data_IF_027180585590
#
_entry.id   IF_027180585590
#
_cell.length_a   1.000
_cell.length_b   1.000
_cell.length_c   1.000
_cell.angle_alpha   90.00
_cell.angle_beta   90.00
_cell.angle_gamma   90.00
#
_symmetry.space_group_name_H-M   'P 1'
#
loop_
_entity.id
_entity.type
_entity.pdbx_description
1 polymer ?
#
# COMPACT_ATOMS: atom_id res chain seq x y z
N UNK A 1 39.54 -21.18 -42.97
CA UNK A 1 41.21 -21.23 -42.21
C UNK A 1 41.48 -21.09 -40.97
N UNK A 2 40.98 -20.51 -40.12
CA UNK A 2 41.48 -19.94 -38.51
C UNK A 2 40.59 -20.89 -37.75
N UNK A 3 39.10 -21.40 -37.80
CA UNK A 3 38.27 -21.96 -37.42
C UNK A 3 38.32 -23.99 -37.76
N UNK A 4 38.78 -23.68 -38.92
CA UNK A 4 39.10 -24.98 -39.05
C UNK A 4 40.84 -25.87 -38.99
N UNK A 5 41.76 -24.43 -38.36
CA UNK A 5 42.73 -25.04 -37.55
C UNK A 5 42.79 -25.19 -36.30
N UNK A 6 41.82 -24.42 -35.75
CA UNK A 6 41.29 -24.48 -34.29
C UNK A 6 40.66 -25.83 -34.13
N UNK A 7 39.62 -26.21 -34.68
CA UNK A 7 38.66 -27.45 -34.39
C UNK A 7 40.21 -28.69 -34.82
N UNK A 8 40.81 -28.87 -36.15
CA UNK A 8 41.75 -29.81 -35.91
C UNK A 8 42.35 -29.95 -35.17
N UNK A 9 42.72 -29.22 -34.29
CA UNK A 9 43.52 -29.60 -32.93
C UNK A 9 42.77 -30.51 -32.15
N UNK A 10 41.24 -30.39 -32.12
CA UNK A 10 40.36 -31.36 -31.55
C UNK A 10 39.98 -32.98 -32.40
N UNK A 11 39.75 -32.51 -33.52
CA UNK A 11 39.62 -33.64 -34.37
C UNK A 11 40.51 -34.72 -34.31
N UNK A 12 42.07 -34.41 -33.97
CA UNK A 12 43.05 -34.55 -33.67
C UNK A 12 43.19 -36.00 -32.20
N UNK A 13 42.40 -34.85 -31.71
CA UNK A 13 41.97 -35.77 -30.22
C UNK A 13 41.31 -36.61 -30.27
N UNK A 14 39.52 -36.91 -31.04
CA UNK A 14 38.62 -37.53 -31.26
C UNK A 14 39.25 -39.01 -31.86
N UNK A 15 40.17 -38.26 -32.87
CA UNK A 15 40.80 -39.62 -33.41
C UNK A 15 41.51 -40.26 -32.63
N UNK A 16 42.27 -40.29 -31.72
CA UNK A 16 42.80 -40.93 -30.38
C UNK A 16 41.78 -42.00 -29.38
N UNK A 17 40.31 -41.53 -29.79
CA UNK A 17 39.97 -42.37 -28.75
C UNK A 17 39.83 -41.31 -27.19
N UNK A 18 40.29 -40.78 -26.66
CA UNK A 18 40.68 -39.76 -26.15
C UNK A 18 39.42 -38.75 -25.64
N UNK A 19 38.50 -38.67 -25.20
CA UNK A 19 37.02 -37.78 -24.63
C UNK A 19 38.30 -36.03 -23.66
N UNK A 20 39.75 -36.50 -23.90
CA UNK A 20 39.89 -35.34 -23.57
C UNK A 20 40.49 -33.95 -24.37
N UNK A 21 40.15 -32.64 -24.25
CA UNK A 21 40.55 -31.79 -24.88
C UNK A 21 41.96 -31.15 -24.79
N UNK A 22 42.76 -31.67 -23.76
CA UNK A 22 44.40 -31.40 -23.69
C UNK A 22 45.05 -31.29 -24.25
N UNK A 23 45.34 -31.22 -25.46
CA UNK A 23 46.22 -31.31 -26.68
C UNK A 23 45.81 -29.81 -27.16
N UNK A 24 44.06 -29.32 -27.69
CA UNK A 24 43.82 -28.08 -27.68
C UNK A 24 44.10 -27.63 -26.74
N UNK A 25 44.12 -27.54 -25.64
CA UNK A 25 44.11 -26.59 -24.27
C UNK A 25 45.66 -26.11 -23.54
N UNK A 26 46.51 -27.45 -23.95
CA UNK A 26 48.42 -26.96 -24.16
C UNK A 26 48.65 -25.84 -25.05
N UNK A 27 48.21 -26.39 -26.61
CA UNK A 27 48.83 -25.78 -27.62
C UNK A 27 48.49 -24.99 -28.37
N UNK A 28 47.06 -24.53 -28.04
CA UNK A 28 46.54 -23.13 -28.10
C UNK A 28 45.72 -22.41 -26.94
N UNK A 29 44.84 -23.00 -26.05
CA UNK A 29 44.12 -22.20 -25.13
C UNK A 29 44.62 -21.10 -24.54
N UNK A 30 45.85 -21.79 -23.82
CA UNK A 30 46.52 -21.66 -22.96
C UNK A 30 47.21 -20.15 -23.00
N UNK A 31 48.02 -20.23 -24.44
CA UNK A 31 48.91 -18.91 -25.05
C UNK A 31 48.14 -18.24 -25.26
N UNK A 32 46.93 -18.37 -25.88
CA UNK A 32 45.66 -17.66 -26.62
C UNK A 32 44.86 -17.14 -25.48
N UNK A 33 44.78 -17.79 -24.43
CA UNK A 33 44.59 -16.90 -23.24
C UNK A 33 45.45 -15.65 -22.52
N UNK A 34 46.51 -16.38 -22.73
CA UNK A 34 47.41 -15.40 -22.37
C UNK A 34 47.69 -14.20 -22.74
N UNK A 35 48.02 -14.25 -24.34
CA UNK A 35 47.90 -12.93 -25.19
C UNK A 35 46.47 -12.42 -25.28
N UNK A 36 45.43 -13.23 -25.13
CA UNK A 36 44.35 -12.51 -24.85
C UNK A 36 44.52 -11.29 -23.47
N UNK A 37 44.83 -11.41 -22.26
CA UNK A 37 44.79 -11.09 -21.32
C UNK A 37 45.72 -9.95 -21.45
N UNK A 38 46.82 -10.06 -21.84
CA UNK A 38 48.38 -8.95 -22.38
C UNK A 38 47.52 -7.89 -23.08
N UNK A 39 46.60 -8.50 -24.05
CA UNK A 39 46.02 -7.31 -25.29
C UNK A 39 45.06 -6.89 -24.58
N UNK A 40 43.95 -7.16 -23.59
CA UNK A 40 42.59 -5.74 -23.30
C UNK A 40 43.46 -5.52 -21.91
N UNK A 41 44.51 -5.98 -21.13
CA UNK A 41 45.36 -4.83 -20.49
C UNK A 41 45.50 -3.69 -20.97
N UNK A 42 46.41 -3.73 -22.05
CA UNK A 42 46.87 -2.59 -22.86
C UNK A 42 45.68 -1.73 -23.28
N UNK A 43 44.63 -2.73 -23.80
CA UNK A 43 43.51 -1.77 -24.25
C UNK A 43 43.17 -1.00 -23.38
N UNK A 44 42.16 -1.84 -22.36
CA UNK A 44 41.76 -0.90 -20.69
C UNK A 44 42.38 -0.16 -20.74
N UNK A 45 43.49 -0.27 -20.20
CA UNK A 45 44.59 0.69 -20.21
C UNK A 45 44.58 2.43 -20.60
N UNK A 46 44.72 1.82 -21.98
CA UNK A 46 44.73 3.33 -23.18
C UNK A 46 43.14 3.63 -22.88
N UNK A 47 42.13 3.16 -23.03
CA UNK A 47 40.81 3.66 -23.02
C UNK A 47 40.46 4.15 -21.59
N UNK A 48 41.05 3.54 -20.83
CA UNK A 48 40.86 4.58 -18.89
C UNK A 48 41.37 5.98 -19.41
N UNK A 49 42.54 6.17 -19.74
CA UNK A 49 43.21 7.08 -20.13
C UNK A 49 42.89 8.56 -20.83
N UNK A 50 42.41 7.84 -22.26
CA UNK A 50 41.81 8.75 -22.76
C UNK A 50 40.24 9.39 -23.32
N UNK A 51 39.09 8.41 -22.95
CA UNK A 51 38.15 8.40 -22.24
C UNK A 51 37.43 9.11 -21.40
N UNK A 52 36.56 9.37 -20.95
CA UNK A 52 35.04 9.14 -20.00
C UNK A 52 35.02 8.55 -19.74
N UNK A 53 34.08 7.82 -18.15
CA UNK A 53 33.89 6.84 -17.63
C UNK A 53 32.63 6.43 -18.47
N UNK A 54 31.56 7.33 -19.14
CA UNK A 54 30.15 7.10 -20.11
C UNK A 54 31.00 6.62 -20.87
N UNK A 55 31.98 7.52 -22.06
CA UNK A 55 33.00 6.83 -23.28
C UNK A 55 33.32 5.28 -23.10
N UNK A 56 33.72 5.36 -22.05
CA UNK A 56 34.69 3.82 -22.15
C UNK A 56 33.78 2.41 -21.48
N UNK A 57 32.54 3.07 -20.69
CA UNK A 57 31.36 1.95 -20.69
C UNK A 57 30.56 1.47 -22.39
N UNK A 58 30.39 2.85 -22.70
CA UNK A 58 29.77 2.36 -24.29
C UNK A 58 31.14 1.17 -25.25
N UNK A 59 32.61 1.61 -25.11
CA UNK A 59 33.16 1.25 -25.75
C UNK A 59 33.75 -0.62 -25.79
N UNK A 60 33.79 -0.56 -23.77
CA UNK A 60 33.52 -2.11 -23.67
C UNK A 60 32.35 -2.61 -23.79
N UNK A 61 31.32 -2.15 -23.42
CA UNK A 61 29.93 -2.82 -23.91
C UNK A 61 30.28 -3.57 -25.39
N UNK A 62 30.48 -2.86 -26.38
CA UNK A 62 30.47 -3.02 -27.89
C UNK A 62 31.91 -3.93 -28.25
N UNK A 63 33.02 -3.54 -27.32
CA UNK A 63 34.10 -4.51 -27.01
C UNK A 63 34.11 -5.92 -26.50
N UNK A 64 33.27 -6.21 -25.61
CA UNK A 64 32.72 -7.26 -25.19
C UNK A 64 31.69 -7.88 -26.14
N UNK A 65 30.67 -7.42 -26.63
CA UNK A 65 29.84 -7.83 -27.65
C UNK A 65 30.63 -8.33 -28.62
N UNK A 66 31.93 -7.73 -29.48
CA UNK A 66 32.25 -8.08 -30.62
C UNK A 66 33.35 -9.38 -30.54
N UNK A 67 33.83 -9.52 -29.32
CA UNK A 67 34.58 -10.35 -28.51
C UNK A 67 34.00 -11.92 -28.23
N UNK A 68 32.47 -11.69 -27.86
CA UNK A 68 31.84 -12.83 -27.81
C UNK A 68 31.27 -13.26 -29.13
N UNK A 69 30.98 -12.54 -29.65
CA UNK A 69 30.89 -13.42 -31.21
C UNK A 69 32.13 -13.88 -31.85
N UNK A 70 33.15 -13.67 -31.96
CA UNK A 70 34.59 -14.22 -32.35
C UNK A 70 34.54 -15.11 -31.90
N UNK A 71 34.79 -15.40 -29.91
CA UNK A 71 34.85 -16.57 -29.17
C UNK A 71 33.97 -17.61 -29.99
N UNK A 72 32.63 -17.49 -30.15
CA UNK A 72 31.39 -18.25 -30.79
C UNK A 72 31.86 -18.72 -31.93
N UNK A 73 32.57 -17.48 -32.48
CA UNK A 73 32.85 -18.55 -34.44
C UNK A 73 34.18 -18.86 -34.40
N UNK A 74 35.14 -19.29 -33.59
CA UNK A 74 36.50 -19.66 -33.92
C UNK A 74 36.97 -20.31 -32.61
N UNK A 75 36.26 -20.41 -31.51
CA UNK A 75 36.99 -21.31 -29.87
C UNK A 75 35.90 -22.23 -29.79
N UNK A 76 36.16 -23.24 -29.14
CA UNK A 76 35.47 -24.32 -27.99
C UNK A 76 34.46 -23.50 -27.12
N UNK A 77 33.23 -24.18 -27.12
CA UNK A 77 32.27 -23.70 -26.03
C UNK A 77 33.31 -23.79 -24.47
N UNK A 78 34.03 -24.50 -24.08
CA UNK A 78 34.76 -24.51 -22.56
C UNK A 78 35.28 -23.39 -22.70
N UNK A 79 36.36 -23.04 -23.89
CA UNK A 79 37.58 -21.79 -23.99
C UNK A 79 36.41 -20.58 -24.00
N UNK A 80 35.50 -20.50 -24.58
CA UNK A 80 34.56 -19.32 -24.88
C UNK A 80 34.47 -18.76 -23.62
N UNK A 81 33.54 -19.64 -22.11
CA UNK A 81 33.91 -19.09 -21.02
C UNK A 81 34.74 -18.60 -20.56
N UNK A 82 35.80 -18.90 -20.56
CA UNK A 82 37.51 -18.74 -20.09
C UNK A 82 37.78 -17.30 -20.07
N UNK A 83 37.41 -17.61 -21.77
CA UNK A 83 37.93 -16.03 -22.53
C UNK A 83 37.16 -14.88 -21.93
N UNK A 84 35.60 -15.06 -22.59
CA UNK A 84 34.96 -14.08 -21.66
C UNK A 84 35.06 -13.26 -20.33
N UNK A 85 35.63 -14.52 -19.46
CA UNK A 85 36.04 -14.16 -17.72
C UNK A 85 37.15 -13.55 -18.10
N UNK A 86 38.13 -14.09 -18.68
CA UNK A 86 39.21 -13.05 -19.30
C UNK A 86 39.20 -11.30 -19.42
N UNK A 87 38.63 -11.02 -20.35
CA UNK A 87 37.44 -10.06 -20.89
C UNK A 87 36.94 -9.19 -19.70
N UNK A 88 35.85 -9.82 -18.87
CA UNK A 88 35.68 -9.30 -18.08
C UNK A 88 36.25 -8.87 -17.10
N UNK A 89 37.32 -9.65 -16.72
CA UNK A 89 37.93 -9.10 -15.43
C UNK A 89 39.33 -8.03 -15.69
N UNK A 90 39.69 -8.15 -16.97
CA UNK A 90 40.55 -6.96 -17.63
C UNK A 90 40.44 -5.89 -17.72
N UNK A 91 38.99 -5.96 -18.46
CA UNK A 91 38.32 -5.10 -18.97
C UNK A 91 36.92 -4.19 -18.40
N UNK A 92 36.51 -4.66 -16.96
CA UNK A 92 35.53 -4.40 -16.09
C UNK A 92 36.37 -4.26 -14.12
N UNK A 93 36.64 -5.54 -14.32
CA UNK A 93 36.98 -5.66 -13.01
C UNK A 93 38.19 -5.25 -12.26
N UNK A 94 39.19 -4.98 -12.98
CA UNK A 94 40.13 -4.59 -12.51
C UNK A 94 40.49 -2.88 -12.60
N UNK A 95 38.96 -2.50 -12.90
CA UNK A 95 39.11 -0.69 -12.98
C UNK A 95 37.52 -0.24 -12.30
N UNK A 96 37.07 -1.14 -11.78
CA UNK A 96 35.60 -1.20 -10.80
C UNK A 96 36.04 -0.17 -9.94
N UNK A 97 36.40 -0.35 -9.09
CA UNK A 97 37.07 0.48 -7.93
C UNK A 97 37.16 1.62 -7.73
N UNK A 98 38.45 2.11 -9.09
CA UNK A 98 39.36 3.18 -9.13
C UNK A 98 39.10 4.03 -10.21
N UNK A 99 38.32 3.67 -11.33
CA UNK A 99 37.36 4.07 -12.39
C UNK A 99 36.04 4.19 -12.26
N UNK A 100 34.89 3.04 -12.31
CA UNK A 100 33.85 3.23 -13.17
C UNK A 100 32.70 3.17 -11.68
N UNK A 101 33.26 2.86 -10.59
CA UNK A 101 32.78 3.55 -9.48
C UNK A 101 32.55 4.86 -8.83
N UNK A 102 33.74 6.02 -9.65
CA UNK A 102 34.05 7.35 -9.24
C UNK A 102 32.85 7.90 -10.09
N UNK A 103 32.05 7.38 -10.53
CA UNK A 103 31.24 8.33 -11.55
C UNK A 103 29.53 7.60 -11.06
N UNK A 104 29.56 6.69 -10.07
CA UNK A 104 27.93 6.57 -9.78
C UNK A 104 27.09 7.04 -9.02
N UNK A 105 27.79 8.07 -8.18
CA UNK A 105 26.65 9.13 -7.63
C UNK A 105 26.13 10.49 -8.32
N UNK A 106 27.00 10.56 -9.20
CA UNK A 106 26.11 12.01 -10.43
C UNK A 106 25.27 10.82 -11.48
N UNK A 107 25.46 9.61 -11.75
CA UNK A 107 24.42 8.95 -12.97
C UNK A 107 23.53 8.52 -11.88
N UNK A 108 23.50 8.15 -10.79
CA UNK A 108 22.45 7.78 -10.09
C UNK A 108 21.47 9.32 -9.78
N UNK A 109 22.46 10.49 -9.53
CA UNK A 109 21.69 11.45 -9.29
C UNK A 109 20.67 12.47 -9.95
N UNK A 110 21.51 12.63 -11.29
CA UNK A 110 21.45 12.95 -12.73
C UNK A 110 20.26 11.58 -13.53
N UNK A 111 20.22 10.71 -12.56
CA UNK A 111 19.15 9.49 -13.63
C UNK A 111 19.95 9.21 -14.96
N UNK A 112 21.24 9.55 -15.42
CA UNK A 112 21.98 8.83 -16.95
C UNK A 112 21.59 7.63 -17.33
N UNK A 113 20.29 7.71 -17.66
CA UNK A 113 20.11 6.16 -18.41
C UNK A 113 20.94 5.55 -19.23
N UNK A 114 21.14 5.90 -19.90
CA UNK A 114 22.22 4.76 -20.63
C UNK A 114 23.29 4.37 -19.89
N UNK A 115 24.50 5.70 -18.82
CA UNK A 115 24.82 5.26 -18.09
C UNK A 115 24.96 4.10 -17.54
N UNK A 116 23.66 4.03 -16.62
CA UNK A 116 22.88 2.75 -15.73
C UNK A 116 22.80 1.77 -16.43
N UNK A 117 21.72 1.78 -17.23
CA UNK A 117 22.05 0.37 -18.35
C UNK A 117 23.35 -0.07 -18.93
N UNK A 118 24.22 0.21 -19.02
CA UNK A 118 25.98 0.63 -19.58
C UNK A 118 26.55 -0.05 -18.25
N UNK A 119 26.33 0.47 -16.95
CA UNK A 119 26.92 0.06 -15.94
C UNK A 119 25.96 -1.44 -15.12
N UNK A 120 24.95 -1.57 -15.12
CA UNK A 120 24.14 -2.47 -14.93
C UNK A 120 24.50 -3.80 -15.56
N UNK A 121 24.77 -3.42 -16.93
CA UNK A 121 25.31 -5.00 -17.98
C UNK A 121 26.50 -5.22 -17.52
N UNK A 122 27.49 -4.00 -17.21
CA UNK A 122 29.00 -4.53 -17.39
C UNK A 122 29.06 -5.14 -15.89
N UNK A 123 28.47 -4.91 -14.75
CA UNK A 123 28.65 -5.67 -13.33
C UNK A 123 27.61 -6.71 -13.07
N UNK A 124 26.31 -6.95 -13.80
CA UNK A 124 25.45 -7.71 -13.08
C UNK A 124 26.43 -9.32 -13.55
N UNK A 125 27.02 -9.69 -14.43
CA UNK A 125 27.68 -10.86 -14.28
C UNK A 125 28.78 -10.75 -13.21
N UNK A 126 29.36 -10.21 -12.52
CA UNK A 126 30.37 -9.82 -11.12
C UNK A 126 30.11 -10.13 -9.78
N UNK A 127 30.34 -11.10 -9.40
CA UNK A 127 29.91 -11.21 -7.80
C UNK A 127 29.98 -10.25 -6.67
N UNK A 128 28.70 -9.34 -5.99
CA UNK A 128 29.02 -8.43 -5.34
C UNK A 128 29.33 -7.37 -5.98
N UNK A 129 29.54 -6.78 -8.01
CA UNK A 129 29.60 -5.53 -8.28
C UNK A 129 28.97 -4.47 -8.30
N UNK A 130 27.51 -5.05 -8.30
CA UNK A 130 26.37 -4.08 -7.99
C UNK A 130 26.05 -3.82 -6.64
N UNK A 131 26.61 -4.03 -5.51
CA UNK A 131 25.98 -3.82 -4.46
C UNK A 131 27.03 -2.02 -4.04
N UNK A 132 27.72 -1.15 -4.74
CA UNK A 132 27.62 -0.02 -4.79
C UNK A 132 26.79 0.93 -5.20
N UNK A 133 26.01 0.19 -6.42
CA UNK A 133 25.42 0.89 -7.18
C UNK A 133 24.06 0.42 -6.29
N UNK A 134 23.31 -0.19 -5.93
CA UNK A 134 22.66 -0.60 -4.94
C UNK A 134 22.47 0.38 -3.93
N UNK A 135 23.53 0.77 -3.20
CA UNK A 135 24.04 1.34 -2.14
C UNK A 135 23.37 2.73 -2.50
N UNK A 136 24.01 3.24 -3.43
CA UNK A 136 24.11 5.08 -4.46
C UNK A 136 22.30 5.04 -4.55
N UNK A 137 21.78 4.15 -5.08
CA UNK A 137 20.59 4.03 -5.59
C UNK A 137 19.28 3.90 -4.46
N UNK A 138 19.87 3.63 -3.71
CA UNK A 138 18.80 2.99 -2.21
C UNK A 138 18.99 4.63 -1.76
N UNK A 139 20.13 5.01 -1.49
CA UNK A 139 20.51 6.21 -0.65
C UNK A 139 19.61 7.63 -1.46
N UNK A 140 19.45 7.27 -3.00
CA UNK A 140 19.18 8.55 -3.70
C UNK A 140 17.23 8.45 -3.49
N UNK A 141 16.65 7.27 -3.77
CA UNK A 141 15.13 6.46 -3.15
C UNK A 141 14.96 7.23 -2.12
N UNK A 142 16.32 7.68 -0.99
CA UNK A 142 15.54 7.71 0.59
C UNK A 142 15.61 9.25 0.11
N UNK A 143 16.33 9.92 -0.27
CA UNK A 143 16.52 11.04 -0.06
C UNK A 143 15.47 12.06 -1.08
N UNK A 144 14.85 11.24 -1.67
CA UNK A 144 14.19 12.06 -2.81
C UNK A 144 12.58 11.97 -2.19
N UNK A 145 12.23 10.76 -1.79
CA UNK A 145 10.90 10.43 -0.69
C UNK A 145 11.23 11.14 0.52
N UNK A 146 12.37 11.19 0.96
CA UNK A 146 12.25 12.01 2.59
C UNK A 146 11.70 13.68 2.44
N UNK A 147 12.27 14.27 0.65
CA UNK A 147 11.96 15.42 0.62
C UNK A 147 10.64 15.13 0.20
N UNK A 148 10.19 14.44 -0.98
CA UNK A 148 8.72 14.76 -1.17
C UNK A 148 7.94 14.29 0.02
N UNK A 149 7.98 13.68 1.35
CA UNK A 149 6.84 13.12 2.58
C UNK A 149 7.06 14.58 3.45
N UNK A 150 7.99 15.31 3.30
CA UNK A 150 8.78 16.60 4.10
C UNK A 150 7.72 17.69 4.70
N UNK A 151 7.05 18.16 3.61
CA UNK A 151 5.65 18.53 4.22
C UNK A 151 4.64 18.41 5.51
N UNK A 152 4.26 16.96 5.33
CA UNK A 152 3.56 16.27 6.08
C UNK A 152 4.45 15.90 7.62
N UNK A 153 5.76 16.25 7.72
CA UNK A 153 6.23 16.07 8.75
C UNK A 153 6.51 17.25 9.67
N UNK A 154 6.42 18.22 9.07
CA UNK A 154 7.06 19.44 9.61
C UNK A 154 5.85 20.56 9.90
N UNK A 155 4.68 20.50 9.04
CA UNK A 155 3.83 21.42 8.99
C UNK A 155 2.26 21.07 9.89
N UNK A 156 2.14 21.75 11.12
CA UNK A 156 1.13 21.32 11.63
C UNK A 156 -0.32 21.63 11.30
N UNK A 157 -0.96 22.49 10.13
CA UNK A 157 -1.84 22.62 9.55
C UNK A 157 -1.92 21.71 8.93
N UNK A 158 -1.12 21.16 7.48
CA UNK A 158 -1.37 20.14 6.74
C UNK A 158 -1.06 18.98 7.59
N UNK A 159 -0.80 18.57 8.90
CA UNK A 159 -1.20 17.51 9.93
C UNK A 159 -2.61 17.31 10.43
N UNK A 160 -3.25 18.26 10.23
CA UNK A 160 -4.90 18.62 10.55
C UNK A 160 -5.86 18.11 9.46
N UNK A 161 -5.78 19.05 8.26
CA UNK A 161 -6.91 18.94 7.35
C UNK A 161 -6.24 18.79 5.93
N UNK A 162 -4.96 18.41 5.95
CA UNK A 162 -4.05 18.21 5.12
C UNK A 162 -4.77 16.83 3.78
N UNK A 163 -4.55 17.76 2.79
CA UNK A 163 -5.22 17.16 1.44
C UNK A 163 -4.23 15.44 1.70
N UNK A 164 -4.97 14.23 1.81
CA UNK A 164 -4.74 12.86 1.71
C UNK A 164 -4.30 12.39 0.49
N UNK A 165 -4.91 13.36 -0.46
CA UNK A 165 -4.39 13.21 -1.92
C UNK A 165 -2.74 13.67 -2.31
N UNK A 166 -3.01 14.22 -1.43
CA UNK A 166 -1.46 14.87 -2.25
C UNK A 166 -0.82 13.95 -1.19
N UNK A 167 -0.77 13.47 -0.25
CA UNK A 167 0.62 12.76 0.78
C UNK A 167 0.06 11.00 -0.31
N UNK A 168 -0.43 11.16 -0.49
CA UNK A 168 -0.86 9.58 -1.30
C UNK A 168 -0.16 10.09 -2.72
N UNK A 169 -0.04 10.82 -3.36
CA UNK A 169 0.28 11.15 -4.97
C UNK A 169 1.91 11.52 -4.60
N UNK A 170 2.08 12.13 -3.10
CA UNK A 170 4.12 12.28 -3.27
C UNK A 170 4.49 11.08 -3.24
N UNK A 171 3.85 10.04 -2.23
CA UNK A 171 4.38 8.68 -1.91
C UNK A 171 4.68 8.04 -3.23
N UNK A 172 3.24 7.76 -3.81
CA UNK A 172 3.26 6.96 -5.09
C UNK A 172 4.00 7.81 -5.83
N UNK A 173 3.89 8.87 -6.28
CA UNK A 173 4.67 9.47 -7.27
C UNK A 173 6.13 9.08 -7.35
N UNK A 174 7.19 8.80 -5.82
CA UNK A 174 8.38 8.60 -6.22
C UNK A 174 8.43 6.95 -6.20
N UNK A 175 7.33 6.19 -5.89
CA UNK A 175 7.46 4.70 -5.58
C UNK A 175 7.25 4.16 -7.48
N UNK A 176 6.16 4.58 -7.94
CA UNK A 176 5.94 4.33 -9.43
C UNK A 176 6.85 4.78 -10.21
N UNK A 177 7.74 5.94 -9.83
CA UNK A 177 8.67 6.39 -10.96
C UNK A 177 9.87 5.82 -10.73
N UNK A 178 10.64 5.09 -9.72
CA UNK A 178 11.21 4.33 -9.12
C UNK A 178 11.08 2.74 -9.71
N UNK A 179 9.74 2.50 -9.45
CA UNK A 179 9.33 1.15 -10.11
C UNK A 179 9.64 1.00 -11.93
N UNK A 180 9.29 2.30 -12.75
CA UNK A 180 9.27 2.16 -13.92
C UNK A 180 10.80 2.02 -14.33
N UNK A 181 11.93 2.76 -13.51
CA UNK A 181 13.11 3.26 -14.03
C UNK A 181 13.95 1.83 -13.60
N UNK A 182 13.39 1.11 -12.63
CA UNK A 182 13.73 -0.48 -12.05
C UNK A 182 13.61 -1.32 -13.56
N UNK A 183 12.08 -1.50 -13.79
CA UNK A 183 12.08 -2.50 -15.23
C UNK A 183 12.55 -1.99 -15.88
N UNK A 184 12.86 -0.57 -16.53
CA UNK A 184 13.93 -0.19 -17.94
C UNK A 184 14.86 -0.23 -17.89
N UNK A 185 15.49 0.04 -16.30
CA UNK A 185 17.17 0.54 -16.64
C UNK A 185 17.45 -1.17 -16.56
N UNK A 186 16.97 -2.07 -15.58
CA UNK A 186 18.18 -3.14 -14.94
C UNK A 186 17.06 -4.19 -15.22
N UNK A 187 15.81 -4.37 -16.18
CA UNK A 187 15.36 -5.80 -16.56
C UNK A 187 14.70 -6.40 -15.27
N UNK A 188 13.92 -5.66 -14.31
CA UNK A 188 13.44 -5.90 -13.33
C UNK A 188 13.95 -6.87 -11.72
N UNK A 189 15.24 -6.51 -11.77
CA UNK A 189 16.41 -6.57 -11.42
C UNK A 189 15.68 -6.70 -9.56
N UNK A 190 15.75 -8.08 -8.95
CA UNK A 190 15.56 -8.34 -7.69
C UNK A 190 15.95 -7.62 -6.72
N UNK A 191 17.24 -7.69 -6.84
CA UNK A 191 18.01 -6.58 -5.60
C UNK A 191 17.75 -4.62 -5.97
N UNK A 192 17.40 -4.71 -6.96
CA UNK A 192 16.98 -3.08 -6.98
C UNK A 192 15.43 -2.71 -6.48
N UNK A 193 14.53 -3.83 -6.94
CA UNK A 193 13.03 -3.68 -6.15
C UNK A 193 13.27 -3.98 -4.91
N UNK A 194 14.31 -4.52 -4.18
CA UNK A 194 14.65 -4.64 -2.56
C UNK A 194 15.12 -3.34 -2.01
N UNK A 195 16.02 -2.71 -2.71
CA UNK A 195 16.42 -1.53 -2.49
C UNK A 195 15.36 -0.33 -2.57
N UNK A 196 14.51 -0.18 -3.45
CA UNK A 196 13.14 0.42 -3.43
C UNK A 196 12.36 0.19 -2.28
N UNK A 197 11.87 -1.18 -2.36
CA UNK A 197 11.30 -1.62 -0.99
C UNK A 197 11.74 -1.13 0.51
N UNK A 198 13.02 -0.54 0.68
CA UNK A 198 13.63 -0.35 1.89
C UNK A 198 13.87 1.44 1.85
N UNK A 199 13.59 1.54 0.61
CA UNK A 199 13.48 3.72 0.36
C UNK A 199 12.00 3.26 0.40
N UNK A 200 11.51 3.04 0.45
CA UNK A 200 9.68 3.41 0.42
C UNK A 200 9.40 3.15 2.27
N UNK A 201 10.00 2.04 2.54
CA UNK A 201 9.68 1.84 4.38
C UNK A 201 10.68 3.22 5.15
N UNK A 202 11.84 3.31 4.38
CA UNK A 202 12.28 5.03 5.78
C UNK A 202 11.68 6.18 5.18
N UNK A 203 11.07 6.23 3.85
CA UNK A 203 10.25 7.46 3.93
C UNK A 203 8.85 7.53 4.27
N UNK A 204 8.22 6.55 4.20
CA UNK A 204 6.76 6.69 4.73
C UNK A 204 6.78 6.67 6.11
N UNK A 205 7.99 5.54 7.10
CA UNK A 205 7.83 6.05 8.54
C UNK A 205 8.64 7.11 9.02
N UNK A 206 8.84 7.84 7.91
CA UNK A 206 9.68 9.01 8.48
C UNK A 206 9.03 10.26 9.50
N UNK A 207 9.75 10.35 10.52
CA UNK A 207 8.91 11.05 11.75
C UNK A 207 10.13 11.87 11.90
N UNK A 208 9.48 13.51 12.44
CA UNK A 208 10.64 14.34 12.94
C UNK A 208 11.14 14.32 14.44
N UNK A 209 9.68 14.02 14.84
CA UNK A 209 9.41 14.15 16.22
C UNK A 209 8.70 12.71 16.62
N UNK A 210 9.33 11.77 17.48
CA UNK A 210 8.85 10.55 17.85
C UNK A 210 7.85 10.75 19.35
N UNK A 211 7.50 12.25 19.58
CA UNK A 211 6.82 11.99 20.59
C UNK A 211 5.55 11.70 20.47
N UNK A 212 4.76 12.48 19.04
CA UNK A 212 3.68 11.91 18.36
C UNK A 212 3.24 10.69 17.53
N UNK A 213 2.07 10.52 17.88
CA UNK A 213 1.62 9.14 16.89
C UNK A 213 1.98 9.55 15.65
N UNK A 214 2.06 8.39 14.79
CA UNK A 214 2.87 7.52 13.54
C UNK A 214 1.79 8.51 12.76
N UNK A 215 2.31 9.64 11.80
CA UNK A 215 0.94 10.23 11.18
C UNK A 215 0.70 9.40 9.51
N UNK A 216 1.54 8.25 9.39
CA UNK A 216 1.50 8.13 7.70
C UNK A 216 0.16 7.10 7.79
N UNK A 217 0.11 5.77 8.92
CA UNK A 217 -1.08 5.13 9.37
C UNK A 217 -2.18 6.03 9.20
N UNK A 218 -2.52 7.08 10.07
CA UNK A 218 -3.40 8.33 10.13
C UNK A 218 -3.86 8.70 8.70
N UNK A 219 -2.87 9.45 8.02
CA UNK A 219 -3.56 9.47 6.86
C UNK A 219 -3.83 8.97 5.83
N UNK A 220 -3.22 7.47 5.73
CA UNK A 220 -3.46 6.42 5.12
C UNK A 220 -5.22 6.25 5.53
N UNK A 221 -5.43 5.79 6.59
CA UNK A 221 -6.94 5.62 7.38
C UNK A 221 -7.38 6.81 6.65
N UNK A 222 -7.60 7.85 6.46
CA UNK A 222 -8.21 9.22 6.50
C UNK A 222 -8.21 9.10 4.83
N UNK A 223 -7.33 8.56 4.06
CA UNK A 223 -7.89 8.58 2.71
C UNK A 223 -8.70 7.45 2.07
N UNK A 224 -8.04 6.26 2.82
CA UNK A 224 -9.45 5.12 2.44
C UNK A 224 -11.03 5.89 2.98
N UNK A 225 -11.31 6.01 4.82
CA UNK A 225 -12.11 7.11 4.39
C UNK A 225 -12.86 8.05 3.63
N UNK A 226 -12.03 9.04 2.78
CA UNK A 226 -12.61 9.52 1.87
C UNK A 226 -13.01 9.24 0.55
N UNK A 227 -12.30 8.45 -0.07
CA UNK A 227 -12.27 7.13 -0.80
C UNK A 227 -13.79 6.50 -1.01
N UNK A 228 -14.39 5.89 0.55
CA UNK A 228 -15.50 5.06 0.58
C UNK A 228 -16.29 5.46 0.98
N UNK A 229 -16.97 6.94 0.85
CA UNK A 229 -17.42 7.86 1.72
C UNK A 229 -18.22 8.37 0.10
N UNK A 230 -20.00 8.15 0.59
CA UNK A 230 -20.92 8.58 -1.02
C UNK A 230 -20.54 10.14 -1.46
N UNK A 231 -19.65 10.91 -0.37
CA UNK A 231 -19.75 11.76 -0.88
C UNK A 231 -18.27 12.16 -1.85
N UNK A 232 -17.83 11.19 -2.66
CA UNK A 232 -16.88 10.88 -3.22
C UNK A 232 -17.70 11.35 -4.53
N UNK A 233 -19.13 11.52 -4.92
CA UNK A 233 -19.60 11.98 -6.23
C UNK A 233 -18.86 12.70 -7.27
N UNK A 234 -18.38 11.47 -8.32
CA UNK A 234 -17.58 12.17 -9.52
C UNK A 234 -16.60 11.07 -10.15
N UNK A 235 -16.32 10.03 -8.98
CA UNK A 235 -15.12 8.91 -9.30
C UNK A 235 -15.61 7.99 -9.66
N UNK A 236 -15.33 6.97 -10.86
CA UNK A 236 -16.12 5.84 -11.10
C UNK A 236 -15.59 4.80 -10.16
N UNK A 237 -16.67 3.69 -10.01
CA UNK A 237 -15.89 2.56 -9.08
C UNK A 237 -14.62 2.09 -9.42
N UNK A 238 -14.17 1.84 -10.33
CA UNK A 238 -12.77 1.26 -10.67
C UNK A 238 -11.58 2.38 -10.29
N UNK A 239 -11.89 3.25 -10.61
CA UNK A 239 -10.90 3.85 -10.28
C UNK A 239 -10.63 4.16 -8.58
N UNK A 240 -12.06 4.16 -7.88
CA UNK A 240 -12.11 4.02 -6.59
C UNK A 240 -10.55 2.65 -5.85
N UNK A 241 -11.15 1.58 -6.93
CA UNK A 241 -10.33 0.44 -6.70
C UNK A 241 -9.12 0.29 -7.16
N UNK A 242 -8.71 1.09 -8.45
CA UNK A 242 -7.07 1.43 -7.98
C UNK A 242 -6.39 2.54 -7.14
N UNK A 243 -7.04 3.38 -6.72
CA UNK A 243 -6.39 3.98 -5.77
C UNK A 243 -6.72 2.91 -4.32
N UNK A 244 -7.56 2.55 -4.30
CA UNK A 244 -7.32 1.14 -3.07
C UNK A 244 -6.25 0.13 -2.96
N UNK A 245 -5.59 -0.29 -4.55
CA UNK A 245 -4.53 -1.10 -4.47
C UNK A 245 -3.56 -0.39 -4.14
N UNK A 246 -3.25 1.27 -4.74
CA UNK A 246 -2.04 2.08 -4.34
C UNK A 246 -2.27 2.13 -2.92
N UNK A 247 -3.14 2.13 -2.09
CA UNK A 247 -2.97 2.39 -0.47
C UNK A 247 -2.58 0.99 -0.10
N UNK A 248 -2.91 0.02 -0.67
CA UNK A 248 -2.35 -1.07 -0.18
C UNK A 248 -0.65 -1.47 -0.17
N UNK A 249 -0.34 -1.39 -1.69
CA UNK A 249 0.64 -0.76 -1.34
C UNK A 249 1.76 0.29 -0.68
N UNK A 250 1.28 1.22 -0.57
CA UNK A 250 1.60 2.30 0.32
C UNK A 250 1.84 1.65 1.58
N UNK A 251 0.49 0.79 2.40
CA UNK A 251 0.85 -0.02 3.38
C UNK A 251 1.01 -1.00 4.71
N UNK A 252 1.62 -1.41 3.08
CA UNK A 252 2.93 -2.35 3.20
C UNK A 252 3.93 -2.50 3.74
N UNK A 253 4.63 -0.67 3.40
CA UNK A 253 5.66 0.11 3.84
C UNK A 253 5.39 0.21 5.54
N UNK A 254 4.29 0.20 5.71
CA UNK A 254 4.28 0.77 6.94
C UNK A 254 4.88 -0.34 8.34
N UNK A 255 5.07 0.38 9.18
CA UNK A 255 5.63 0.12 10.68
C UNK A 255 4.44 -0.22 11.92
N UNK A 256 3.85 1.25 11.79
CA UNK A 256 2.84 1.12 12.92
C UNK A 256 1.44 0.52 12.57
N UNK A 257 1.02 -0.77 12.00
CA UNK A 257 -0.06 -1.32 11.41
C UNK A 257 -1.16 -1.00 12.34
N UNK A 258 -0.71 -1.21 13.43
CA UNK A 258 -2.12 -1.43 14.69
C UNK A 258 -2.40 0.13 14.81
N UNK A 259 -1.79 1.37 14.54
CA UNK A 259 -2.51 2.65 14.36
C UNK A 259 -3.12 3.01 13.34
N UNK A 260 -2.99 2.35 12.20
CA UNK A 260 -3.56 2.63 11.03
C UNK A 260 -5.25 1.49 11.04
N UNK A 261 -4.92 0.80 11.62
CA UNK A 261 -6.27 -0.37 12.06
C UNK A 261 -7.03 0.01 13.23
N UNK A 262 -6.61 0.99 14.24
CA UNK A 262 -7.38 1.96 15.32
C UNK A 262 -8.10 2.72 14.48
N UNK A 263 -7.35 3.67 13.73
CA UNK A 263 -7.96 4.63 13.38
C UNK A 263 -9.09 4.24 12.13
N UNK A 264 -8.67 3.10 11.26
CA UNK A 264 -9.76 2.80 10.09
C UNK A 264 -10.60 2.28 10.78
N UNK A 265 -10.39 1.54 11.90
CA UNK A 265 -11.93 0.76 12.35
C UNK A 265 -12.74 1.44 13.06
N UNK A 266 -12.42 2.88 13.79
CA UNK A 266 -13.11 3.63 13.80
C UNK A 266 -13.67 4.64 12.63
N UNK A 267 -12.85 4.82 11.21
CA UNK A 267 -13.60 5.62 10.03
C UNK A 267 -14.75 4.69 10.08
N UNK A 268 -14.59 3.21 9.50
CA UNK A 268 -15.35 2.46 9.55
C UNK A 268 -17.02 1.85 9.86
N UNK A 269 -16.72 2.18 10.98
CA UNK A 269 -17.89 2.07 12.30
C UNK A 269 -18.53 3.16 12.11
N UNK A 270 -18.05 4.24 12.25
CA UNK A 270 -18.79 5.23 11.88
C UNK A 270 -19.56 5.76 10.38
N UNK A 271 -19.05 5.33 9.23
CA UNK A 271 -19.11 4.96 7.70
C UNK A 271 -20.38 4.20 8.20
N UNK A 272 -20.49 2.30 8.51
CA UNK A 272 -21.35 1.70 8.91
C UNK A 272 -22.91 2.39 9.07
N UNK A 273 -22.43 2.50 10.64
CA UNK A 273 -23.37 3.33 11.52
C UNK A 273 -24.18 4.37 11.05
N UNK A 274 -23.72 5.28 9.95
CA UNK A 274 -24.32 6.47 9.45
C UNK A 274 -24.32 6.00 8.13
N UNK A 275 -24.59 4.92 7.52
CA UNK A 275 -24.72 4.71 6.00
C UNK A 275 -24.21 5.70 5.07
N UNK A 276 -23.03 5.95 5.32
CA UNK A 276 -22.20 7.02 5.09
C UNK A 276 -21.60 6.49 3.81
N UNK A 277 -21.15 4.95 3.43
CA UNK A 277 -20.50 4.12 2.50
C UNK A 277 -21.15 3.91 1.42
N UNK A 278 -19.92 4.26 0.41
CA UNK A 278 -20.55 3.99 -1.40
C UNK A 278 -21.17 3.14 -1.70
N UNK A 279 -20.34 2.02 -1.19
CA UNK A 279 -20.58 0.46 -1.46
C UNK A 279 -20.35 -0.33 -0.41
N UNK A 280 -21.22 -1.31 0.29
CA UNK A 280 -20.94 -2.60 1.11
C UNK A 280 -19.71 -3.28 0.44
N UNK A 281 -20.19 -3.87 -0.75
CA UNK A 281 -19.15 -4.31 -1.81
C UNK A 281 -17.74 -4.15 -1.65
N UNK A 282 -17.35 -2.66 -1.50
CA UNK A 282 -16.15 -1.93 -2.01
C UNK A 282 -15.40 -1.59 -0.08
N UNK A 283 -16.19 -2.07 0.56
CA UNK A 283 -16.02 -1.81 2.58
C UNK A 283 -15.32 -3.56 2.17
N UNK A 284 -16.25 -4.56 1.91
CA UNK A 284 -15.72 -5.90 2.01
C UNK A 284 -14.33 -5.86 0.90
N UNK A 285 -14.52 -5.56 0.29
CA UNK A 285 -13.32 -5.60 -0.55
C UNK A 285 -11.84 -5.07 -0.16
N UNK A 286 -12.45 -3.90 0.37
CA UNK A 286 -10.97 -3.17 1.07
C UNK A 286 -10.06 -3.95 2.29
N UNK A 287 -11.59 -4.55 3.52
CA UNK A 287 -11.29 -5.67 4.09
C UNK A 287 -10.77 -6.73 3.51
N UNK A 288 -11.06 -7.75 2.40
CA UNK A 288 -10.44 -8.31 1.67
C UNK A 288 -8.60 -8.07 1.27
N UNK A 289 -8.48 -6.94 1.15
CA UNK A 289 -7.31 -6.77 0.85
C UNK A 289 -6.43 -6.54 1.54
N UNK A 290 -6.52 -6.06 3.18
CA UNK A 290 -5.96 -5.77 4.11
C UNK A 290 -5.77 -7.44 4.87
N UNK A 291 -7.05 -8.11 4.30
CA UNK A 291 -6.85 -9.45 5.22
C UNK A 291 -5.51 -10.02 4.51
N UNK A 292 -5.37 -10.10 3.04
CA UNK A 292 -4.18 -10.66 1.94
C UNK A 292 -2.77 -9.94 2.29
N UNK A 293 -2.74 -8.66 3.08
CA UNK A 293 -1.73 -8.19 3.51
C UNK A 293 -1.16 -8.46 4.90
N UNK A 294 -1.72 -8.69 6.14
CA UNK A 294 -1.90 -8.68 7.46
C UNK A 294 -2.91 -10.18 7.74
N UNK A 295 -3.03 -10.81 7.04
CA UNK A 295 -3.99 -12.54 7.73
C UNK A 295 -5.23 -11.61 8.59
N UNK A 296 -5.53 -13.04 8.70
CA UNK A 296 -7.15 -13.28 9.32
C UNK A 296 -7.00 -12.25 10.30
N UNK A 297 -6.49 -12.33 11.49
CA UNK A 297 -6.75 -12.05 13.06
C UNK A 297 -6.94 -10.67 12.73
N UNK A 298 -6.17 -10.00 12.10
CA UNK A 298 -5.78 -8.37 12.12
C UNK A 298 -6.89 -7.65 11.42
N UNK A 299 -7.71 -8.44 10.56
CA UNK A 299 -9.03 -7.80 10.15
C UNK A 299 -10.53 -8.56 10.53
N UNK A 300 -10.48 -9.74 11.39
CA UNK A 300 -11.54 -10.57 12.35
C UNK A 300 -12.30 -9.08 12.99
N UNK A 301 -11.80 -8.27 13.72
CA UNK A 301 -12.71 -7.37 14.09
C UNK A 301 -13.49 -6.36 12.92
N UNK A 302 -13.11 -5.92 11.56
CA UNK A 302 -13.58 -5.37 10.89
C UNK A 302 -14.47 -6.20 10.03
N UNK A 303 -14.33 -7.20 9.98
CA UNK A 303 -15.38 -8.74 9.32
C UNK A 303 -16.78 -8.58 10.28
N UNK A 304 -16.27 -8.65 11.48
CA UNK A 304 -17.23 -9.10 12.32
C UNK A 304 -18.31 -7.54 12.10
N UNK A 305 -17.96 -6.35 12.45
CA UNK A 305 -18.47 -5.32 12.11
C UNK A 305 -19.40 -5.40 10.39
N UNK A 306 -18.72 -5.58 9.60
CA UNK A 306 -19.79 -5.90 8.65
C UNK A 306 -20.65 -6.90 8.45
N UNK A 307 -20.67 -8.00 9.05
CA UNK A 307 -21.50 -9.17 9.74
C UNK A 307 -23.04 -8.61 10.04
N UNK A 308 -22.20 -7.84 11.45
CA UNK A 308 -22.93 -7.08 12.61
C UNK A 308 -23.96 -6.78 11.92
N UNK A 309 -23.92 -6.06 10.54
CA UNK A 309 -24.65 -4.51 10.04
C UNK A 309 -25.81 -5.68 9.31
N UNK A 310 -25.88 -6.71 8.48
CA UNK A 310 -26.34 -8.07 8.19
C UNK A 310 -27.35 -8.29 9.22
N UNK A 311 -26.90 -8.43 10.23
CA UNK A 311 -27.48 -9.48 11.31
C UNK A 311 -28.53 -8.45 12.00
N UNK A 312 -27.96 -7.64 11.83
CA UNK A 312 -29.11 -6.38 12.10
C UNK A 312 -30.59 -5.71 11.64
N UNK A 313 -30.11 -5.87 10.23
CA UNK A 313 -31.05 -5.65 9.20
C UNK A 313 -32.18 -6.58 9.33
N UNK A 314 -31.71 -8.30 9.30
CA UNK A 314 -32.25 -9.14 9.64
C UNK A 314 -33.20 -9.09 10.89
N UNK A 315 -32.65 -8.48 12.04
CA UNK A 315 -33.13 -8.62 13.37
C UNK A 315 -34.38 -7.71 13.25
N UNK A 316 -33.99 -6.58 12.41
CA UNK A 316 -34.87 -5.43 12.64
C UNK A 316 -36.05 -5.80 11.57
N UNK A 317 -35.61 -5.96 10.55
CA UNK A 317 -37.10 -6.92 9.60
C UNK A 317 -38.10 -7.86 10.33
N UNK A 318 -37.46 -8.82 11.16
CA UNK A 318 -37.94 -10.06 12.13
C UNK A 318 -38.70 -9.08 13.00
N UNK A 319 -38.49 -8.10 13.95
CA UNK A 319 -39.25 -6.71 14.12
C UNK A 319 -40.18 -6.62 14.05
N UNK A 320 -40.19 -5.98 12.77
CA UNK A 320 -41.29 -5.35 11.99
C UNK A 320 -42.43 -6.69 11.90
N UNK A 321 -42.01 -7.66 11.54
CA UNK A 321 -42.84 -8.85 11.22
C UNK A 321 -43.90 -9.35 12.57
N UNK A 322 -42.99 -9.32 13.89
CA UNK A 322 -43.82 -9.52 14.75
C UNK A 322 -44.81 -8.01 15.11
N UNK A 323 -44.69 -7.18 14.57
CA UNK A 323 -45.29 -6.11 14.73
C UNK A 323 -46.11 -6.23 14.35
N UNK A 324 -46.43 -6.81 13.49
CA UNK A 324 -47.40 -6.74 12.31
C UNK A 324 -49.32 -8.18 12.58
N UNK A 325 -47.89 -8.95 12.71
CA UNK A 325 -48.78 -10.20 13.94
C UNK A 325 -48.99 -10.19 15.27
N UNK A 326 -48.74 -9.66 15.61
CA UNK A 326 -49.07 -8.90 17.43
C UNK A 326 -50.14 -7.93 17.23
N UNK A 327 -50.35 -7.62 15.89
CA UNK A 327 -51.09 -5.86 15.53
C UNK A 327 -50.99 -4.79 16.38
N UNK A 328 -49.44 -4.85 16.51
CA UNK A 328 -48.97 -3.89 18.04
C UNK A 328 -48.46 -2.59 17.30
N UNK A 329 -49.29 -1.43 17.37
CA UNK A 329 -48.17 -0.13 16.73
C UNK A 329 -47.02 0.57 17.71
N UNK A 330 -46.73 1.01 17.17
CA UNK A 330 -45.38 1.93 17.65
C UNK A 330 -46.17 3.48 17.90
N UNK A 331 -45.31 4.33 19.14
CA UNK A 331 -45.59 5.86 19.02
C UNK A 331 -45.31 6.55 18.38
N UNK A 332 -43.82 6.05 17.43
CA UNK A 332 -42.99 6.46 16.95
C UNK A 332 -42.04 5.21 16.12
N UNK A 333 -41.84 5.70 14.08
CA UNK A 333 -41.30 4.95 13.89
C UNK A 333 -39.38 4.76 14.39
N UNK A 334 -39.13 3.22 14.53
CA UNK A 334 -38.12 2.50 15.17
C UNK A 334 -37.18 1.92 13.80
N UNK A 335 -36.44 2.62 14.48
CA UNK A 335 -34.83 1.06 13.35
C UNK A 335 -33.85 1.32 14.69
N UNK A 336 -33.37 0.00 14.61
CA UNK A 336 -31.81 -0.09 15.52
C UNK A 336 -31.33 -1.04 15.02
N UNK A 337 -30.15 -0.37 15.55
CA UNK A 337 -28.67 -0.97 15.23
C UNK A 337 -28.89 -2.55 16.33
N UNK A 338 -28.44 -3.53 16.33
CA UNK A 338 -28.11 -4.00 16.94
C UNK A 338 -26.24 -4.99 16.85
N UNK A 339 -25.89 -4.75 17.71
CA UNK A 339 -23.80 -4.79 17.41
C UNK A 339 -23.38 -5.43 18.73
N UNK A 340 -22.10 -6.42 18.30
CA UNK A 340 -21.64 -6.68 19.30
C UNK A 340 -20.46 -5.73 20.15
N UNK A 341 -20.31 -5.56 21.29
CA UNK A 341 -19.93 -5.06 22.03
C UNK A 341 -18.24 -4.88 21.59
N UNK A 342 -17.91 -6.49 21.35
CA UNK A 342 -16.32 -6.44 21.32
C UNK A 342 -15.55 -6.34 20.21
N UNK A 343 -16.30 -6.26 18.97
CA UNK A 343 -16.12 -6.16 17.73
C UNK A 343 -15.75 -4.30 17.56
N UNK A 344 -16.67 -3.61 17.89
CA UNK A 344 -17.03 -1.71 18.30
C UNK A 344 -16.11 -1.44 18.54
N UNK A 345 -15.76 -0.17 18.21
CA UNK A 345 -15.14 0.89 19.09
C UNK A 345 -15.49 1.62 19.74
N UNK A 346 -16.87 1.21 20.52
CA UNK A 346 -17.47 2.48 21.22
C UNK A 346 -16.99 2.02 22.44
N UNK A 347 -16.82 2.90 23.50
CA UNK A 347 -17.15 3.19 25.14
C UNK A 347 -18.98 3.08 25.32
N UNK A 348 -19.08 2.65 26.59
CA UNK A 348 -20.43 3.11 27.37
C UNK A 348 -20.45 4.09 27.78
N UNK A 349 -20.97 5.41 27.61
CA UNK A 349 -20.75 6.47 28.24
C UNK A 349 -21.13 6.40 30.02
N UNK A 350 -20.49 6.86 30.92
CA UNK A 350 -20.38 7.01 32.27
C UNK A 350 -21.42 7.50 32.72
N UNK A 351 -22.48 7.99 32.09
CA UNK A 351 -23.75 9.23 32.96
C UNK A 351 -24.86 8.50 32.33
N UNK A 352 -25.62 8.86 33.43
CA UNK A 352 -27.08 8.34 33.37
C UNK A 352 -28.06 9.41 31.94
N UNK A 353 -28.88 8.71 31.52
CA UNK A 353 -29.68 9.26 30.53
C UNK A 353 -31.00 9.23 30.36
N UNK A 354 -31.85 9.97 30.87
CA UNK A 354 -33.30 10.24 30.88
C UNK A 354 -33.93 9.83 29.92
N UNK A 355 -34.43 8.88 29.70
CA UNK A 355 -34.78 8.66 28.02
C UNK A 355 -36.68 9.31 28.08
N UNK A 356 -36.99 10.02 27.34
CA UNK A 356 -38.22 10.41 27.06
C UNK A 356 -39.22 9.13 27.21
N UNK A 357 -40.28 9.56 27.67
CA UNK A 357 -41.80 8.19 27.91
C UNK A 357 -41.88 7.60 26.86
N UNK A 358 -41.96 8.41 25.80
CA UNK A 358 -42.36 7.78 24.10
C UNK A 358 -41.51 7.06 23.83
N UNK A 359 -40.22 7.35 24.27
CA UNK A 359 -39.04 6.26 23.56
C UNK A 359 -38.92 5.10 24.32
N UNK A 360 -39.22 5.27 25.74
CA UNK A 360 -39.26 4.11 26.88
C UNK A 360 -40.03 2.84 25.95
N UNK A 361 -41.47 3.03 25.60
CA UNK A 361 -42.19 2.31 25.19
C UNK A 361 -42.20 1.55 24.14
N UNK A 362 -41.33 2.09 23.38
CA UNK A 362 -40.63 1.67 21.80
C UNK A 362 -39.58 0.83 22.64
N UNK A 363 -38.28 0.78 23.22
CA UNK A 363 -37.78 0.15 24.20
C UNK A 363 -37.80 -0.92 24.37
N UNK A 364 -38.82 -0.75 25.63
CA UNK A 364 -39.61 -2.18 26.26
C UNK A 364 -39.95 -3.01 25.18
N UNK A 365 -41.01 -2.75 24.31
CA UNK A 365 -41.45 -3.50 23.46
C UNK A 365 -40.12 -3.94 22.25
N UNK A 366 -38.90 -3.35 22.04
CA UNK A 366 -38.22 -4.58 21.41
C UNK A 366 -37.33 -5.03 22.30
N UNK A 367 -37.00 -4.72 23.62
CA UNK A 367 -36.44 -5.32 24.66
C UNK A 367 -36.90 -7.01 24.97
N UNK A 368 -38.38 -6.98 25.14
CA UNK A 368 -38.93 -8.06 25.21
C UNK A 368 -39.01 -8.91 23.87
N UNK A 369 -39.51 -8.58 22.95
CA UNK A 369 -39.26 -9.14 21.42
C UNK A 369 -37.56 -9.81 21.58
N UNK A 370 -36.73 -8.98 21.45
CA UNK A 370 -35.31 -9.73 21.63
C UNK A 370 -34.78 -10.79 22.55
N UNK A 371 -35.19 -10.38 23.90
CA UNK A 371 -35.56 -11.54 25.02
C UNK A 371 -35.93 -12.70 24.75
N UNK A 372 -37.08 -12.89 23.97
CA UNK A 372 -37.97 -13.89 23.69
C UNK A 372 -37.02 -14.75 22.60
N UNK A 373 -36.38 -13.94 21.44
CA UNK A 373 -35.81 -14.75 20.61
C UNK A 373 -34.52 -14.80 20.80
N UNK A 374 -33.65 -14.43 21.24
CA UNK A 374 -32.22 -14.17 22.24
C UNK A 374 -31.72 -14.32 23.37
N UNK A 375 -31.88 -15.56 24.09
CA UNK A 375 -31.84 -16.04 25.25
C UNK A 375 -30.55 -15.81 25.40
N UNK A 376 -30.25 -15.47 27.18
CA UNK A 376 -28.72 -14.79 27.66
C UNK A 376 -27.98 -13.98 27.04
N UNK A 377 -28.87 -13.39 26.22
CA UNK A 377 -28.07 -11.78 25.60
C UNK A 377 -28.72 -10.44 26.61
N UNK A 378 -28.14 -10.01 26.71
CA UNK A 378 -28.47 -8.66 27.77
C UNK A 378 -27.63 -7.50 26.33
N UNK A 379 -28.97 -7.06 26.30
CA UNK A 379 -28.57 -5.49 25.41
C UNK A 379 -28.28 -4.17 26.48
N UNK A 380 -26.93 -3.37 26.00
CA UNK A 380 -26.70 -2.12 26.26
C UNK A 380 -26.74 -0.40 25.59
N UNK A 381 -27.86 0.20 25.37
CA UNK A 381 -28.26 1.60 24.90
C UNK A 381 -27.23 2.41 24.77
N UNK A 382 -26.53 2.88 23.44
CA UNK A 382 -25.56 4.40 23.07
C UNK A 382 -26.47 5.24 22.56
N UNK A 383 -27.69 6.07 23.20
CA UNK A 383 -28.17 6.76 22.88
C UNK A 383 -26.97 8.09 22.67
N UNK A 384 -25.92 8.27 22.99
CA UNK A 384 -25.09 9.41 22.07
C UNK A 384 -24.78 9.21 20.73
N UNK A 385 -24.59 7.93 20.49
CA UNK A 385 -24.56 7.81 19.24
C UNK A 385 -26.03 7.92 18.02
N UNK A 386 -26.89 7.90 18.53
CA UNK A 386 -28.60 7.45 18.44
C UNK A 386 -29.00 8.89 17.57
N UNK A 387 -29.51 8.85 16.60
CA UNK A 387 -30.11 9.86 15.52
C UNK A 387 -31.45 9.66 15.80
N UNK A 388 -32.35 10.91 15.66
CA UNK A 388 -33.92 10.97 15.08
C UNK A 388 -34.07 12.00 14.61
N UNK A 389 -35.26 12.16 14.27
CA UNK A 389 -35.94 13.27 13.22
C UNK A 389 -36.62 13.78 13.72
N UNK A 390 -37.05 15.22 14.08
CA UNK A 390 -37.58 15.75 14.71
C UNK A 390 -38.39 17.13 13.75
N UNK A 391 -40.10 16.86 13.73
CA UNK A 391 -40.84 17.77 13.14
C UNK A 391 -40.89 18.92 13.72
N UNK A 392 -40.71 20.07 13.12
CA UNK A 392 -41.09 21.37 13.80
C UNK A 392 -42.09 22.00 13.75
N UNK A 393 -43.27 22.25 14.50
CA UNK A 393 -44.75 22.20 14.76
C UNK A 393 -44.63 23.59 14.48
N UNK A 394 -44.02 24.68 14.89
CA UNK A 394 -43.93 25.88 15.30
C UNK A 394 -43.63 27.36 14.27
N UNK A 395 -43.36 26.76 13.45
CA UNK A 395 -43.00 27.73 12.41
C UNK A 395 -43.98 27.47 11.38
N UNK A 396 -43.88 28.61 10.56
CA UNK A 396 -44.64 28.33 9.35
C UNK A 396 -45.02 27.77 8.23
N UNK A 397 -43.75 27.21 8.03
CA UNK A 397 -43.08 26.01 7.26
C UNK A 397 -42.94 24.81 8.13
N UNK A 398 -43.54 23.57 7.70
CA UNK A 398 -42.79 22.18 8.70
C UNK A 398 -41.20 22.05 8.18
N UNK A 399 -40.29 22.02 8.91
CA UNK A 399 -39.15 21.86 9.02
C UNK A 399 -39.14 20.44 9.59
N UNK A 400 -38.33 19.08 9.29
CA UNK A 400 -37.57 18.43 10.16
C UNK A 400 -35.78 18.44 10.05
N UNK A 401 -35.96 18.51 11.12
CA UNK A 401 -34.36 18.42 11.64
C UNK A 401 -33.61 17.32 12.01
N UNK A 402 -32.75 16.84 11.76
CA UNK A 402 -32.18 15.35 12.15
C UNK A 402 -31.01 15.56 13.49
N UNK A 403 -30.91 15.54 14.81
CA UNK A 403 -30.96 15.64 16.25
C UNK A 403 -29.96 14.34 16.77
N UNK A 404 -29.47 14.55 17.75
CA UNK A 404 -28.81 13.42 18.21
C UNK A 404 -30.38 13.06 19.21
N UNK A 405 -29.92 11.86 19.66
CA UNK A 405 -30.99 11.46 21.01
C UNK A 405 -30.88 12.21 22.03
N UNK A 406 -29.66 12.68 22.32
CA UNK A 406 -29.27 14.31 23.65
C UNK A 406 -30.03 15.32 23.28
N UNK A 407 -29.90 15.03 22.27
CA UNK A 407 -30.57 17.07 21.59
C UNK A 407 -32.12 16.90 21.29
N UNK A 408 -32.74 15.77 21.34
CA UNK A 408 -34.09 15.72 20.95
C UNK A 408 -35.00 15.37 22.32
N UNK A 409 -33.85 14.55 23.28
CA UNK A 409 -34.22 14.85 24.94
C UNK A 409 -34.52 16.38 25.44
N UNK A 410 -33.79 16.88 25.01
CA UNK A 410 -33.54 18.30 25.71
C UNK A 410 -34.80 19.26 25.23
N UNK A 411 -34.59 19.04 23.75
CA UNK A 411 -36.40 19.74 22.82
C UNK A 411 -37.58 19.31 23.66
N UNK A 412 -37.66 17.75 24.45
CA UNK A 412 -38.66 17.96 25.07
C UNK A 412 -38.61 18.30 26.48
N UNK A 413 -37.66 17.90 27.40
CA UNK A 413 -37.91 19.13 28.05
C UNK A 413 -37.95 20.40 28.22
N UNK A 414 -37.84 20.70 26.92
CA UNK A 414 -37.80 22.54 26.95
C UNK A 414 -39.33 22.74 26.81
N UNK A 415 -40.05 21.72 25.99
CA UNK A 415 -41.81 21.98 25.87
C UNK A 415 -42.23 22.43 27.10
N UNK A 416 -42.65 24.05 27.17
CA UNK A 416 -43.45 24.73 27.90
C UNK A 416 -44.86 24.19 28.16
N UNK A 417 -45.25 23.81 29.70
CA UNK A 417 -46.38 22.48 29.79
C UNK A 417 -47.44 23.04 29.78
N UNK A 418 -47.58 24.37 29.30
CA UNK A 418 -48.87 25.16 28.85
C UNK A 418 -48.91 25.59 27.42
N UNK A 419 -49.50 24.38 27.02
CA UNK A 419 -50.78 24.52 25.83
C UNK A 419 -51.69 23.72 25.77
N UNK A 420 -52.88 23.42 25.81
CA UNK A 420 -54.16 22.80 25.45
C UNK A 420 -54.17 21.72 24.59
N UNK A 421 -54.83 20.55 24.41
CA UNK A 421 -54.80 19.13 23.90
C UNK A 421 -54.76 19.42 22.12
N UNK A 422 -53.79 20.47 21.41
CA UNK A 422 -53.50 19.98 20.28
C UNK A 422 -52.37 20.14 19.89
N UNK A 423 -51.70 18.82 19.82
CA UNK A 423 -49.99 18.34 19.38
C UNK A 423 -49.29 18.93 20.00
N UNK A 424 -48.40 18.23 20.31
CA UNK A 424 -46.79 18.65 21.14
C UNK A 424 -46.24 19.63 19.78
N UNK A 425 -45.42 20.58 20.28
CA UNK A 425 -45.00 21.60 19.38
C UNK A 425 -43.65 20.75 18.67
N UNK A 426 -43.31 19.69 18.70
CA UNK A 426 -42.31 18.30 18.49
C UNK A 426 -43.32 17.32 17.76
N UNK A 427 -43.31 16.54 16.69
CA UNK A 427 -43.21 15.55 17.12
C UNK A 427 -42.56 14.65 15.89
N UNK A 428 -42.23 13.30 16.54
CA UNK A 428 -40.99 12.68 16.09
C UNK A 428 -40.92 11.66 15.03
N UNK A 429 -40.39 11.56 13.87
CA UNK A 429 -40.85 10.50 12.57
C UNK A 429 -40.61 9.26 12.70
N UNK A 430 -38.88 9.95 12.75
CA UNK A 430 -38.40 8.67 12.98
C UNK A 430 -36.98 8.52 14.03
N UNK A 431 -37.09 7.41 14.78
CA UNK A 431 -36.23 7.65 15.91
C UNK A 431 -35.10 6.17 15.38
N UNK A 432 -33.76 6.28 15.16
CA UNK A 432 -32.78 5.14 15.04
C UNK A 432 -32.27 5.13 16.71
N UNK A 433 -32.26 4.27 17.27
CA UNK A 433 -31.24 3.96 18.56
C UNK A 433 -30.28 2.98 17.84
N UNK A 434 -28.88 3.35 18.45
CA UNK A 434 -27.95 2.66 17.77
C UNK A 434 -27.34 1.89 19.11
N UNK A 435 -26.60 0.90 19.18
CA UNK A 435 -26.89 -0.36 20.46
C UNK A 435 -25.62 -1.19 19.88
#
# INVERSE_FOLDING_TARGET
MVRDTVFSLIEVEEYAKTTSLRYYQTVFEAPFLAETKEYYLHTASKLVSEMEVSEYMQEVVETMKTARRRGQRFLHPTSITKFTRECEARLVEDYQNSYLYSQLQPMVQEERRQDLKNIFHLLNGIPRALDPLLDKFEERIKSQGLAAVRPWNTDKDKATSGNVVEFMGAVMGVHSHYHQLISDLFSSHKLFFSALDRGCRVFVNAQENHTHQPRAPILLARYCDQLLRKSSKGVGEQEVEDRLEEVITVFRYLDDKDVFQRFYSRMLARRLMQSLSVSMEMEEGMIQRLKHACGFEYVARLQRMVVDMKLSEDCMASFQEHLSISSSSLPLAFTTLVLQSAAWPFSKPTGNFNVPPQMLSVIEKFERFYETKYTGRKLSWLYHMSLGDLRLNYLKKQYTVSATTHQMAYCWLSTPLNNTPSAPCYSTLDWTTKR
#
